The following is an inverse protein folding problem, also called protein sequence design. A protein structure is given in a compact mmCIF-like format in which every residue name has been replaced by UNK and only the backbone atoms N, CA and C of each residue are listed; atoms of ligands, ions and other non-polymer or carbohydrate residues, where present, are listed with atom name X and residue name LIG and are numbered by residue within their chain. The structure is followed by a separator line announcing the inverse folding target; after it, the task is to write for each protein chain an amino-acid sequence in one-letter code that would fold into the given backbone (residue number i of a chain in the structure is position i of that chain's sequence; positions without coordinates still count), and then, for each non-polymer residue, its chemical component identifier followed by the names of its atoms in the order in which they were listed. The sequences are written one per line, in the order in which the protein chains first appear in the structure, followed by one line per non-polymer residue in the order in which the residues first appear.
data_IF_198155869199
#
_entry.id   IF_198155869199
#
_cell.length_a   1.000
_cell.length_b   1.000
_cell.length_c   1.000
_cell.angle_alpha   90.00
_cell.angle_beta   90.00
_cell.angle_gamma   90.00
#
_symmetry.space_group_name_H-M   'P 1'
#
loop_
_entity.id
_entity.type
_entity.pdbx_description
1 polymer ?
#
# COMPACT_ATOMS: atom_id res chain seq x y z
N UNK A 1 17.49 10.14 1.21
CA UNK A 1 18.73 10.17 1.46
C UNK A 1 19.73 8.98 2.01
N UNK A 2 21.15 8.67 1.53
CA UNK A 2 21.93 7.99 2.15
C UNK A 2 22.79 8.92 2.80
N UNK A 3 23.60 8.54 3.85
CA UNK A 3 24.22 9.48 5.05
C UNK A 3 25.29 8.78 5.55
N UNK A 4 26.69 8.32 5.95
CA UNK A 4 27.52 8.52 6.63
C UNK A 4 27.57 8.82 8.08
N UNK A 5 27.38 7.39 9.05
CA UNK A 5 27.11 7.64 10.32
C UNK A 5 27.51 8.98 11.04
N UNK A 6 28.88 9.61 10.48
CA UNK A 6 29.63 10.33 11.29
C UNK A 6 29.09 11.64 10.68
N UNK A 7 28.67 11.68 9.60
CA UNK A 7 28.10 13.14 8.80
C UNK A 7 26.55 12.94 9.15
N UNK A 8 25.99 11.84 9.31
CA UNK A 8 24.96 11.99 9.95
C UNK A 8 24.63 12.55 11.13
N UNK A 9 25.62 12.47 12.25
CA UNK A 9 24.91 13.32 13.64
C UNK A 9 25.57 15.10 13.34
N UNK A 10 26.17 15.34 12.52
CA UNK A 10 26.15 16.95 12.34
C UNK A 10 25.05 17.35 10.96
N UNK A 11 24.67 16.82 9.94
CA UNK A 11 23.40 17.47 9.17
C UNK A 11 22.71 17.23 9.06
N UNK A 12 22.00 16.09 10.32
CA UNK A 12 20.43 15.58 10.57
C UNK A 12 19.62 16.72 11.27
N UNK A 13 20.30 17.17 12.08
CA UNK A 13 19.47 18.22 13.16
C UNK A 13 19.32 19.58 12.22
N UNK A 14 20.27 19.82 10.76
CA UNK A 14 19.85 20.32 10.40
C UNK A 14 18.96 20.34 8.90
N UNK A 15 18.83 19.33 8.58
CA UNK A 15 17.74 18.38 7.65
C UNK A 15 16.34 17.77 7.84
N UNK A 16 16.41 18.11 9.36
CA UNK A 16 14.92 17.36 9.56
C UNK A 16 14.11 17.84 9.50
N UNK A 17 14.20 19.64 9.27
CA UNK A 17 13.14 20.40 9.25
C UNK A 17 12.67 20.55 7.12
N UNK A 18 13.74 20.10 6.72
CA UNK A 18 13.25 19.60 6.05
C UNK A 18 11.95 19.13 5.13
N UNK A 19 10.76 19.34 4.59
CA UNK A 19 9.65 19.17 4.14
C UNK A 19 9.60 17.55 3.20
N UNK A 20 10.67 17.99 1.91
CA UNK A 20 10.88 17.09 0.88
C UNK A 20 12.08 16.02 1.46
N UNK A 21 12.61 16.22 2.64
CA UNK A 21 13.44 15.11 2.80
C UNK A 21 11.92 14.13 3.78
N UNK A 22 11.95 13.09 3.01
CA UNK A 22 11.11 11.96 3.80
C UNK A 22 11.49 11.00 4.11
N UNK A 23 12.87 10.14 3.95
CA UNK A 23 13.43 8.70 4.76
C UNK A 23 14.79 9.15 4.23
N UNK A 24 15.44 8.94 5.75
CA UNK A 24 17.37 9.22 5.92
C UNK A 24 17.54 7.22 5.75
N UNK A 25 18.66 7.55 5.44
CA UNK A 25 19.43 5.83 5.68
C UNK A 25 20.82 6.01 6.11
N UNK A 26 21.10 5.37 7.13
CA UNK A 26 22.69 6.03 7.75
C UNK A 26 23.50 4.52 7.33
N UNK A 27 24.61 4.94 6.72
CA UNK A 27 25.69 3.50 6.75
C UNK A 27 26.72 3.98 7.31
N UNK A 28 27.13 2.90 8.11
CA UNK A 28 28.03 3.17 9.23
C UNK A 28 28.72 2.09 9.51
N UNK A 29 29.80 1.80 9.96
CA UNK A 29 30.73 0.45 9.82
C UNK A 29 30.04 0.11 11.65
N UNK A 30 29.99 0.62 12.23
CA UNK A 30 29.45 0.48 13.80
C UNK A 30 28.21 0.76 14.54
N UNK A 31 26.68 0.23 14.18
CA UNK A 31 25.84 0.77 14.38
C UNK A 31 25.72 1.00 16.23
N UNK A 32 26.07 0.63 17.01
CA UNK A 32 25.67 0.99 18.31
C UNK A 32 26.11 2.48 18.60
N UNK A 33 27.18 3.29 18.08
CA UNK A 33 27.54 4.36 18.40
C UNK A 33 25.90 5.22 17.74
N UNK A 34 25.56 4.52 16.64
CA UNK A 34 24.39 5.71 16.20
C UNK A 34 23.07 5.23 16.52
N UNK A 35 22.82 4.25 17.27
CA UNK A 35 21.13 3.43 17.38
C UNK A 35 20.25 4.78 18.37
N UNK A 36 20.80 5.47 19.14
CA UNK A 36 20.22 5.65 20.26
C UNK A 36 19.64 7.06 19.97
N UNK A 37 20.56 7.85 19.20
CA UNK A 37 20.31 9.12 18.72
C UNK A 37 19.06 9.07 17.76
N UNK A 38 19.62 8.19 16.74
CA UNK A 38 18.69 7.66 14.99
C UNK A 38 17.27 7.52 15.63
N UNK A 39 17.23 6.69 16.72
CA UNK A 39 15.42 6.49 17.46
C UNK A 39 14.59 7.92 17.76
N UNK A 40 15.32 8.46 18.00
CA UNK A 40 14.63 10.08 18.57
C UNK A 40 14.02 10.90 17.45
N UNK A 41 14.80 10.70 15.82
CA UNK A 41 14.45 11.04 14.62
C UNK A 41 13.45 10.39 13.65
N UNK A 42 12.39 10.76 13.57
CA UNK A 42 11.33 9.68 12.95
C UNK A 42 11.32 9.72 11.18
N UNK A 43 12.14 10.64 10.51
CA UNK A 43 12.82 10.54 9.24
C UNK A 43 13.67 9.23 9.12
N UNK A 44 14.96 9.12 10.35
CA UNK A 44 15.86 8.14 10.21
C UNK A 44 15.06 6.70 9.87
N UNK A 45 14.67 6.28 8.86
CA UNK A 45 14.24 4.16 8.44
C UNK A 45 15.39 3.79 8.79
N UNK A 46 16.84 3.95 8.52
CA UNK A 46 17.35 2.41 9.59
C UNK A 46 18.65 3.17 9.08
N UNK A 47 19.24 2.27 10.86
CA UNK A 47 21.48 2.31 10.39
C UNK A 47 21.66 0.88 9.76
N UNK A 48 22.80 0.85 8.74
CA UNK A 48 23.27 -0.52 7.96
C UNK A 48 24.59 -0.27 7.77
N UNK A 49 25.21 -1.34 8.03
CA UNK A 49 26.43 -1.71 7.91
C UNK A 49 27.27 -2.29 6.57
N UNK A 50 25.97 -2.26 5.81
CA UNK A 50 26.36 -2.65 4.20
C UNK A 50 25.53 -2.08 3.34
N UNK A 51 25.36 -1.93 1.89
CA UNK A 51 25.04 -1.04 1.45
C UNK A 51 23.41 -2.17 0.64
N UNK A 52 24.00 -3.30 1.05
CA UNK A 52 22.52 -4.37 -0.05
C UNK A 52 21.68 -3.99 1.01
N UNK A 53 21.43 -4.21 2.55
CA UNK A 53 20.14 -4.28 2.64
C UNK A 53 19.55 -2.80 2.87
N UNK A 54 20.40 -1.74 2.33
CA UNK A 54 19.75 0.25 2.47
C UNK A 54 19.32 -0.56 0.61
N UNK A 55 19.47 -0.79 -0.47
CA UNK A 55 18.95 -0.91 -1.35
C UNK A 55 17.90 -1.45 -1.12
N UNK A 56 17.76 -2.79 -0.71
CA UNK A 56 16.52 -3.15 -0.13
C UNK A 56 15.28 -2.69 0.67
N UNK A 57 15.48 -1.98 1.15
CA UNK A 57 14.97 -0.80 2.12
C UNK A 57 14.58 0.12 0.84
N UNK A 58 15.45 0.89 0.64
CA UNK A 58 15.21 1.17 -0.80
C UNK A 58 13.98 1.06 -1.53
N UNK A 59 14.29 -0.16 -2.01
CA UNK A 59 13.19 -0.73 -3.71
C UNK A 59 12.16 -0.96 -2.73
N UNK A 60 11.93 -1.08 -0.84
CA UNK A 60 10.44 -1.58 -0.58
C UNK A 60 10.01 -0.11 -0.55
N UNK A 61 10.81 1.05 -0.47
CA UNK A 61 10.33 2.84 0.14
C UNK A 61 9.99 3.16 -1.29
N UNK A 62 10.53 3.34 -2.38
CA UNK A 62 10.78 3.61 -3.61
C UNK A 62 9.30 2.78 -3.90
N UNK A 63 9.01 1.56 -4.00
CA UNK A 63 7.39 0.99 -4.23
C UNK A 63 6.27 1.75 -3.75
N UNK A 64 6.42 2.31 -2.26
CA UNK A 64 6.02 3.14 -1.84
C UNK A 64 5.69 4.21 -1.85
N UNK A 65 6.49 5.09 -2.49
CA UNK A 65 6.88 6.61 -2.88
C UNK A 65 6.29 6.65 -4.10
N UNK A 66 6.64 6.20 -5.45
CA UNK A 66 5.58 6.01 -6.09
C UNK A 66 4.61 5.71 -6.27
N UNK A 67 3.51 5.64 -5.37
CA UNK A 67 2.39 4.86 -5.25
C UNK A 67 1.71 6.04 -4.50
N UNK A 68 1.96 7.28 -3.97
CA UNK A 68 2.09 8.82 -3.43
C UNK A 68 1.43 9.40 -4.57
N UNK A 69 1.96 9.92 -6.12
CA UNK A 69 2.42 10.44 -6.78
C UNK A 69 2.04 10.31 -8.01
N UNK A 70 0.59 9.71 -8.58
CA UNK A 70 0.15 9.15 -9.53
C UNK A 70 -0.95 10.11 -10.19
N UNK A 71 -0.82 11.58 -10.68
CA UNK A 71 -1.99 12.12 -10.97
C UNK A 71 -3.23 11.30 -11.76
N UNK A 72 -4.22 10.88 -11.45
CA UNK A 72 -5.34 10.61 -12.03
C UNK A 72 -5.77 11.66 -13.47
N UNK A 73 -5.42 10.66 -14.04
CA UNK A 73 -5.71 11.81 -15.34
C UNK A 73 -6.54 11.22 -16.25
N UNK A 74 -7.82 11.14 -16.17
CA UNK A 74 -9.23 10.74 -16.49
C UNK A 74 -8.95 11.32 -18.12
N UNK A 75 -8.80 11.09 -18.98
CA UNK A 75 -9.30 11.65 -20.56
C UNK A 75 -9.79 10.22 -21.11
N UNK A 76 -11.10 10.40 -21.43
CA UNK A 76 -12.02 9.64 -21.89
C UNK A 76 -12.12 9.07 -23.27
N UNK A 77 -10.31 9.23 -23.66
CA UNK A 77 -9.93 8.92 -25.01
C UNK A 77 -8.29 7.87 -25.05
N UNK A 78 -8.67 7.27 -23.70
CA UNK A 78 -7.21 6.68 -23.05
C UNK A 78 -7.16 5.37 -22.97
N UNK A 79 -6.72 4.38 -23.96
CA UNK A 79 -6.90 2.84 -24.34
C UNK A 79 -6.52 2.26 -22.83
N UNK A 80 -6.03 2.98 -21.88
CA UNK A 80 -5.38 2.17 -20.48
C UNK A 80 -6.89 2.38 -19.85
N UNK A 81 -7.96 3.15 -20.02
CA UNK A 81 -9.03 3.82 -19.53
C UNK A 81 -10.02 2.37 -19.75
N UNK A 82 -10.19 2.23 -21.26
CA UNK A 82 -11.01 0.36 -22.23
C UNK A 82 -10.45 -0.41 -21.08
N UNK A 83 -9.05 -0.86 -21.41
CA UNK A 83 -8.90 -2.21 -20.90
C UNK A 83 -9.30 -1.86 -19.28
N UNK A 84 -8.84 -1.43 -18.49
CA UNK A 84 -8.84 -1.21 -17.34
C UNK A 84 -10.83 -1.33 -16.26
N UNK A 85 -11.64 -0.49 -17.68
CA UNK A 85 -12.92 -1.17 -17.43
C UNK A 85 -13.43 -2.30 -18.02
N UNK A 86 -12.74 -2.54 -18.90
CA UNK A 86 -13.00 -4.63 -19.10
C UNK A 86 -12.59 -5.12 -18.51
N UNK A 87 -11.14 -5.15 -17.82
CA UNK A 87 -10.73 -6.12 -16.69
C UNK A 87 -11.72 -5.62 -15.30
N UNK A 88 -12.52 -4.80 -15.28
CA UNK A 88 -12.96 -4.37 -14.14
C UNK A 88 -14.54 -4.86 -14.23
N UNK A 89 -14.79 -5.63 -15.70
CA UNK A 89 -16.02 -6.03 -16.10
C UNK A 89 -15.94 -7.76 -16.12
N UNK A 90 -14.73 -8.30 -16.35
CA UNK A 90 -14.24 -9.05 -16.56
C UNK A 90 -14.25 -10.11 -15.04
N UNK A 91 -13.32 -9.01 -14.12
CA UNK A 91 -13.31 -9.50 -12.35
C UNK A 91 -14.65 -9.82 -11.76
N UNK A 92 -15.47 -8.78 -12.13
CA UNK A 92 -16.91 -9.30 -11.47
C UNK A 92 -17.61 -10.07 -12.46
N UNK A 93 -17.48 -10.12 -13.28
CA UNK A 93 -18.12 -11.75 -13.87
C UNK A 93 -17.76 -13.19 -13.47
N UNK A 94 -16.38 -13.03 -12.98
CA UNK A 94 -15.83 -13.97 -12.35
C UNK A 94 -16.78 -14.63 -11.29
N UNK A 95 -16.98 -16.24 -11.25
CA UNK A 95 -17.96 -16.52 -10.23
C UNK A 95 -16.58 -17.82 -9.75
N UNK A 96 -16.16 -17.62 -8.66
CA UNK A 96 -15.24 -17.84 -7.50
C UNK A 96 -15.51 -18.19 -6.17
N UNK A 97 -14.60 -19.56 -5.53
CA UNK A 97 -14.70 -19.70 -4.46
C UNK A 97 -14.10 -19.06 -3.66
N UNK A 98 -14.98 -18.04 -2.87
CA UNK A 98 -13.89 -17.18 -2.02
C UNK A 98 -13.38 -17.68 -0.83
N UNK A 99 -13.43 -19.12 -0.40
CA UNK A 99 -12.88 -19.81 0.67
C UNK A 99 -11.49 -20.28 -0.08
N UNK A 100 -11.46 -20.53 -1.31
CA UNK A 100 -9.81 -20.88 -2.18
C UNK A 100 -9.61 -19.56 -2.50
N UNK A 101 -9.82 -18.93 -3.00
CA UNK A 101 -9.85 -17.44 -3.19
C UNK A 101 -8.62 -16.72 -2.28
N UNK A 102 -9.54 -16.82 -1.03
CA UNK A 102 -8.64 -16.46 0.27
C UNK A 102 -7.32 -17.35 0.57
N UNK A 103 -7.59 -18.58 0.67
CA UNK A 103 -6.49 -19.48 0.69
C UNK A 103 -5.09 -18.90 -0.37
N UNK A 104 -5.35 -18.63 -1.72
CA UNK A 104 -4.50 -18.69 -2.86
C UNK A 104 -3.86 -16.96 -2.54
N UNK A 105 -4.37 -16.24 -1.79
CA UNK A 105 -4.07 -14.94 -1.54
C UNK A 105 -3.30 -15.06 -0.53
N UNK A 106 -3.31 -15.76 1.05
CA UNK A 106 -2.98 -16.37 2.15
C UNK A 106 -1.33 -17.10 1.53
N UNK A 107 -1.55 -17.48 0.90
CA UNK A 107 -0.12 -18.40 0.44
C UNK A 107 1.08 -17.46 -0.64
N UNK A 108 -0.13 -16.84 -1.54
CA UNK A 108 0.90 -15.45 -2.11
C UNK A 108 1.36 -14.66 -1.29
N UNK A 109 0.95 -14.26 -0.37
CA UNK A 109 1.46 -13.18 0.80
C UNK A 109 2.55 -13.76 1.28
N UNK A 110 2.28 -15.55 2.03
CA UNK A 110 3.35 -16.17 3.24
C UNK A 110 4.36 -15.91 1.72
N UNK A 111 4.54 -16.37 0.80
CA UNK A 111 5.70 -16.35 -0.28
C UNK A 111 6.40 -15.29 -0.78
N UNK A 112 6.25 -13.89 -0.72
CA UNK A 112 6.24 -12.37 -1.21
C UNK A 112 6.19 -11.58 -0.42
N UNK A 113 5.85 -11.96 1.53
CA UNK A 113 6.09 -10.74 1.75
C UNK A 113 6.04 -10.96 3.20
N UNK A 114 7.04 -9.97 4.00
CA UNK A 114 6.84 -10.31 5.72
C UNK A 114 5.67 -10.30 6.20
N UNK A 115 4.41 -9.99 5.99
CA UNK A 115 3.23 -10.29 6.30
C UNK A 115 3.07 -10.53 7.77
N UNK A 116 2.95 -10.12 8.72
CA UNK A 116 2.42 -10.46 10.00
C UNK A 116 1.62 -11.72 9.90
N UNK A 117 2.65 -13.36 10.52
CA UNK A 117 1.43 -14.35 10.47
C UNK A 117 0.33 -14.55 11.17
N UNK A 118 0.34 -13.72 11.78
CA UNK A 118 -0.88 -13.07 12.57
C UNK A 118 -2.42 -12.15 11.81
N UNK A 119 -1.72 -11.77 11.32
CA UNK A 119 -2.31 -10.74 10.31
C UNK A 119 -3.26 -11.94 9.21
N UNK A 120 -2.54 -12.85 8.79
CA UNK A 120 -3.00 -13.97 7.83
C UNK A 120 -3.74 -14.54 7.85
N UNK A 121 -3.73 -15.39 9.18
CA UNK A 121 -4.60 -16.21 10.11
C UNK A 121 -5.93 -15.51 10.27
N UNK A 122 -5.76 -14.23 10.70
CA UNK A 122 -7.22 -13.15 10.70
C UNK A 122 -7.94 -13.25 9.96
N UNK A 123 -6.98 -13.16 8.64
CA UNK A 123 -8.15 -12.83 7.06
C UNK A 123 -8.56 -14.39 7.27
N UNK A 124 -7.91 -15.32 7.17
CA UNK A 124 -8.23 -16.70 6.89
C UNK A 124 -9.45 -17.25 7.73
N UNK A 125 -9.59 -16.77 9.07
CA UNK A 125 -10.65 -16.96 9.84
C UNK A 125 -11.70 -16.21 9.93
N UNK A 126 -11.47 -14.92 9.71
CA UNK A 126 -12.50 -13.76 9.90
C UNK A 126 -13.02 -12.82 9.45
N UNK A 127 -12.40 -13.02 7.92
CA UNK A 127 -12.85 -12.41 6.64
C UNK A 127 -14.26 -11.97 6.53
N UNK A 128 -14.87 -13.16 6.42
CA UNK A 128 -16.70 -13.14 6.61
C UNK A 128 -16.81 -12.36 7.50
N UNK A 129 -16.56 -12.09 8.60
CA UNK A 129 -16.87 -11.57 9.88
C UNK A 129 -17.30 -10.15 9.71
N UNK A 130 -16.42 -9.47 9.25
CA UNK A 130 -16.58 -8.00 8.75
C UNK A 130 -16.81 -7.42 7.37
N UNK A 131 -16.98 -6.53 7.11
CA UNK A 131 -17.03 -5.87 5.82
C UNK A 131 -15.74 -6.17 4.98
N UNK A 132 -16.16 -5.44 3.80
CA UNK A 132 -15.38 -5.27 2.57
C UNK A 132 -14.54 -3.78 2.92
N UNK A 133 -15.24 -3.37 3.67
CA UNK A 133 -15.15 -2.13 3.58
C UNK A 133 -13.99 -2.03 5.58
N UNK A 134 -14.48 -2.58 6.37
CA UNK A 134 -13.58 -3.13 7.30
C UNK A 134 -12.36 -3.46 6.89
N UNK A 135 -12.40 -4.38 5.92
CA UNK A 135 -11.06 -4.74 5.56
C UNK A 135 -9.85 -4.06 5.27
N UNK A 136 -11.10 -2.91 3.81
CA UNK A 136 -10.29 -1.41 3.21
C UNK A 136 -9.51 -0.82 3.88
N UNK A 137 -9.88 -0.22 5.10
CA UNK A 137 -9.41 0.56 6.03
C UNK A 137 -8.90 0.56 7.38
N UNK A 138 -8.89 -0.62 7.77
CA UNK A 138 -8.47 -1.25 8.43
C UNK A 138 -7.08 -1.17 8.41
N UNK A 139 -5.93 -1.51 9.68
CA UNK A 139 -4.62 -1.65 9.94
C UNK A 139 -4.45 -2.80 9.45
N UNK A 140 -4.35 -3.36 7.84
CA UNK A 140 -4.16 -4.21 7.85
C UNK A 140 -3.27 -4.25 6.32
N UNK A 141 -2.63 -5.31 5.56
CA UNK A 141 -1.76 -5.26 3.98
C UNK A 141 -3.18 -5.35 2.99
N UNK A 142 -4.20 -5.28 3.59
CA UNK A 142 -5.27 -5.44 2.04
C UNK A 142 -5.64 -4.41 1.28
N UNK A 143 -5.80 -2.91 2.32
CA UNK A 143 -5.52 -1.45 1.47
C UNK A 143 -4.41 -1.29 0.62
N UNK A 144 -3.28 -1.76 1.64
CA UNK A 144 -1.75 -1.38 0.28
C UNK A 144 -1.36 -2.01 -0.61
N UNK A 145 -2.08 -3.60 -0.60
CA UNK A 145 -1.63 -4.70 -1.23
C UNK A 145 -2.41 -4.02 -2.62
N UNK A 146 -4.26 -3.67 -2.71
CA UNK A 146 -4.80 -3.64 -3.58
C UNK A 146 -4.75 -2.20 -3.84
N UNK A 147 -4.63 -1.61 -3.58
CA UNK A 147 -4.07 0.15 -4.30
C UNK A 147 -2.26 -0.22 -4.74
N UNK A 148 -1.61 -0.67 -4.61
CA UNK A 148 -0.18 -1.33 -5.45
C UNK A 148 -0.67 -1.75 -6.62
N UNK A 149 -1.57 -2.94 -6.38
CA UNK A 149 -1.58 -3.93 -7.71
C UNK A 149 -2.02 -3.27 -8.72
N UNK A 150 -3.66 -2.32 -8.35
CA UNK A 150 -4.00 -1.30 -8.99
C UNK A 150 -3.26 -0.41 -9.84
N UNK A 151 -2.38 -0.18 -9.21
CA UNK A 151 -1.68 1.26 -9.59
C UNK A 151 -0.54 0.93 -10.51
N UNK A 152 -0.17 -0.35 -10.10
CA UNK A 152 1.13 -0.76 -10.92
C UNK A 152 0.38 -1.78 -12.11
N UNK A 153 -1.01 -1.88 -12.22
CA UNK A 153 -1.47 -3.04 -13.00
C UNK A 153 -0.73 -4.46 -13.03
N UNK A 154 -0.41 -4.91 -11.52
CA UNK A 154 -0.26 -6.15 -11.47
C UNK A 154 -1.16 -6.90 -11.58
N UNK A 155 -0.92 -7.81 -12.86
CA UNK A 155 -2.08 -9.01 -13.12
C UNK A 155 -1.85 -9.61 -11.53
N UNK A 156 -1.01 -10.22 -11.36
CA UNK A 156 -1.17 -11.34 -10.01
C UNK A 156 -1.76 -10.78 -9.04
N UNK A 157 -1.20 -9.81 -8.51
CA UNK A 157 -2.21 -8.67 -7.12
C UNK A 157 -3.25 -8.78 -7.67
N UNK A 158 -3.55 -8.15 -8.71
CA UNK A 158 -5.18 -7.87 -9.25
C UNK A 158 -5.91 -9.51 -9.27
N UNK A 159 -5.81 -10.36 -9.70
CA UNK A 159 -6.71 -11.79 -9.76
C UNK A 159 -6.29 -12.23 -8.29
N UNK A 160 -5.31 -12.20 -7.75
CA UNK A 160 -5.77 -12.96 -6.12
C UNK A 160 -6.11 -12.23 -4.98
N UNK A 161 -6.39 -10.44 -5.66
CA UNK A 161 -7.38 -9.96 -4.81
C UNK A 161 -8.38 -9.74 -5.67
N UNK A 162 -9.02 -10.36 -7.08
CA UNK A 162 -10.57 -9.78 -7.48
C UNK A 162 -11.42 -10.63 -6.66
N UNK A 163 -11.56 -11.45 -6.03
CA UNK A 163 -12.35 -11.89 -4.62
C UNK A 163 -13.00 -10.51 -4.11
N UNK A 164 -11.92 -10.09 -4.00
CA UNK A 164 -11.86 -8.39 -2.74
C UNK A 164 -12.57 -7.43 -3.44
N UNK A 165 -11.76 -7.29 -4.42
CA UNK A 165 -12.38 -6.26 -5.34
C UNK A 165 -13.70 -6.40 -5.72
N UNK A 166 -14.30 -7.49 -6.12
CA UNK A 166 -15.66 -7.73 -6.17
C UNK A 166 -16.76 -7.65 -5.09
N UNK A 167 -15.93 -7.93 -3.99
CA UNK A 167 -17.13 -7.59 -2.69
C UNK A 167 -17.05 -6.15 -2.30
N UNK A 168 -15.84 -5.53 -2.53
CA UNK A 168 -15.48 -4.16 -2.61
C UNK A 168 -16.50 -3.35 -3.43
N UNK A 169 -16.45 -3.75 -4.24
CA UNK A 169 -17.40 -2.66 -5.65
C UNK A 169 -18.73 -3.02 -4.88
N UNK A 170 -19.16 -4.32 -5.09
CA UNK A 170 -20.66 -4.28 -4.63
C UNK A 170 -21.03 -4.03 -3.53
N UNK A 171 -20.07 -3.72 -2.13
CA UNK A 171 -20.37 -2.81 -1.09
C UNK A 171 -20.73 -1.77 -1.21
N UNK A 172 -19.52 -0.95 -1.85
CA UNK A 172 -19.79 0.47 -2.45
C UNK A 172 -21.15 1.14 -2.94
N UNK A 173 -21.36 -0.16 -3.93
CA UNK A 173 -22.53 -0.21 -5.04
C UNK A 173 -23.71 0.14 -3.87
N UNK A 174 -23.94 -0.69 -3.20
CA UNK A 174 -25.09 -0.79 -1.91
C UNK A 174 -24.63 0.54 -1.41
N UNK A 175 -24.01 0.55 -0.65
CA UNK A 175 -23.86 2.00 0.15
C UNK A 175 -24.32 3.77 -0.69
N UNK A 176 -23.84 3.27 -1.82
CA UNK A 176 -23.84 4.27 -2.69
C UNK A 176 -26.08 4.46 -2.95
N UNK A 177 -26.41 3.44 -3.28
CA UNK A 177 -27.52 3.03 -4.08
C UNK A 177 -28.81 3.39 -2.65
N UNK A 178 -28.43 3.02 -1.15
CA UNK A 178 -28.83 3.78 -0.02
C UNK A 178 -28.93 5.09 0.03
N UNK A 179 -27.59 5.69 -0.40
CA UNK A 179 -27.55 7.15 -0.10
C UNK A 179 -28.00 8.11 -0.95
N UNK A 180 -28.52 7.65 -2.48
CA UNK A 180 -28.69 8.57 -3.86
C UNK A 180 -30.51 8.97 -3.13
N UNK A 181 -30.82 8.84 -2.28
CA UNK A 181 -32.20 9.55 -2.21
C UNK A 181 -31.90 10.65 -1.00
N UNK A 182 -31.06 10.94 -0.05
CA UNK A 182 -30.77 12.09 0.73
C UNK A 182 -29.70 12.72 0.34
N UNK A 183 -29.23 12.83 -0.80
CA UNK A 183 -27.49 13.15 -1.47
C UNK A 183 -28.13 14.28 -2.23
N UNK A 184 -27.44 15.77 -2.12
CA UNK A 184 -27.54 16.73 -2.72
C UNK A 184 -26.61 16.73 -4.37
N UNK A 185 -27.76 17.02 -5.43
CA UNK A 185 -26.67 16.81 -7.13
C UNK A 185 -24.99 17.05 -6.99
N UNK A 186 -24.29 17.75 -6.28
CA UNK A 186 -23.25 18.11 -6.18
C UNK A 186 -22.30 17.72 -4.79
N UNK A 187 -21.29 16.94 -4.69
CA UNK A 187 -21.37 16.62 -3.22
C UNK A 187 -19.10 16.92 -3.71
N UNK A 188 -18.79 17.86 -3.00
CA UNK A 188 -17.77 17.96 -2.79
C UNK A 188 -17.25 17.69 -1.97
N UNK A 189 -15.65 17.13 -2.49
CA UNK A 189 -14.68 16.27 -1.42
C UNK A 189 -13.45 17.00 -1.48
N UNK A 190 -12.53 16.77 -0.68
CA UNK A 190 -10.95 16.73 -0.65
C UNK A 190 -9.80 16.00 -0.45
N UNK A 191 -9.12 15.85 -0.92
CA UNK A 191 -8.20 15.38 -0.35
C UNK A 191 -6.48 16.35 -0.51
N UNK A 192 -5.81 16.02 0.65
CA UNK A 192 -4.75 15.84 1.04
C UNK A 192 -3.68 15.80 -0.29
N UNK A 193 -2.94 16.76 -1.41
CA UNK A 193 -1.86 16.26 -1.69
C UNK A 193 -0.55 16.07 -1.28
#
# INVERSE_FOLDING_TARGET
MIVSGVLAQHTIPIIQQCPQLVSIYILCDNQSIHEEWAKTIPKVKGIYTQIEPICKALQIDQKNCDQAMIPISFSGRDALFMYTQLLKEALLEIEDDDVKSIKELIEYCRLQSDASEKTLEKIEEEYRNHSPIWWYTGPYFIYSMLNCGLRQMDVDIILKMGFFIRHLHQHITELHREQQGDMPTNFQVFRGQ
#
